data_IF_147669296295
#
_entry.id   IF_147669296295
#
_cell.length_a   1.000
_cell.length_b   1.000
_cell.length_c   1.000
_cell.angle_alpha   90.00
_cell.angle_beta   90.00
_cell.angle_gamma   90.00
#
_symmetry.space_group_name_H-M   'P 1'
#
loop_
_entity.id
_entity.type
_entity.pdbx_description
1 polymer ?
#
# COMPACT_ATOMS: atom_id res chain seq x y z
N UNK A 1 -7.35 8.77 -3.89
CA UNK A 1 -7.61 8.95 -4.97
C UNK A 1 -6.55 9.83 -5.57
N UNK A 2 -5.88 9.36 -6.77
CA UNK A 2 -4.58 10.03 -7.60
C UNK A 2 -4.38 11.25 -7.85
N UNK A 3 -5.90 11.43 -8.71
CA UNK A 3 -6.62 13.08 -8.67
C UNK A 3 -6.79 12.66 -10.27
N UNK A 4 -6.37 11.15 -11.41
CA UNK A 4 -7.13 10.99 -12.44
C UNK A 4 -8.24 9.95 -12.59
N UNK A 5 -9.15 9.78 -13.55
CA UNK A 5 -10.26 9.09 -13.63
C UNK A 5 -9.35 7.47 -14.65
N UNK A 6 -10.38 6.31 -13.82
CA UNK A 6 -9.91 5.17 -14.10
C UNK A 6 -11.00 4.96 -14.96
N UNK A 7 -10.69 3.62 -15.53
CA UNK A 7 -11.41 2.58 -16.54
C UNK A 7 -11.52 1.40 -15.88
N UNK A 8 -12.93 0.72 -16.03
CA UNK A 8 -12.90 -0.56 -16.05
C UNK A 8 -13.29 -1.20 -17.55
N UNK A 9 -12.36 -2.68 -17.91
CA UNK A 9 -13.15 -2.44 -19.39
C UNK A 9 -13.09 -4.48 -18.98
N UNK A 10 -14.77 -4.56 -19.72
CA UNK A 10 -15.35 -5.79 -19.83
C UNK A 10 -14.55 -7.00 -20.75
N UNK A 11 -14.24 -8.14 -20.62
CA UNK A 11 -14.25 -9.04 -21.41
C UNK A 11 -15.14 -10.30 -21.02
N UNK A 12 -16.29 -10.59 -21.35
CA UNK A 12 -17.12 -11.15 -21.09
C UNK A 12 -16.65 -12.88 -21.29
N UNK A 13 -16.39 -12.59 -22.55
CA UNK A 13 -15.86 -14.37 -23.62
C UNK A 13 -14.33 -14.39 -22.86
N UNK A 14 -13.67 -14.15 -22.15
CA UNK A 14 -12.45 -14.71 -22.22
C UNK A 14 -12.56 -15.04 -20.68
N UNK A 15 -12.16 -16.63 -21.10
CA UNK A 15 -12.57 -17.63 -20.20
C UNK A 15 -14.10 -17.94 -20.04
N UNK A 16 -14.31 -17.50 -18.57
CA UNK A 16 -15.81 -17.53 -17.57
C UNK A 16 -16.43 -15.92 -17.55
N UNK A 17 -15.39 -14.70 -18.28
CA UNK A 17 -15.91 -13.27 -17.86
C UNK A 17 -14.52 -12.77 -17.17
N UNK A 18 -14.26 -11.71 -17.78
CA UNK A 18 -13.04 -10.91 -16.95
C UNK A 18 -13.24 -9.24 -17.14
N UNK A 19 -12.79 -8.96 -16.31
CA UNK A 19 -13.06 -6.87 -15.85
C UNK A 19 -11.20 -6.91 -15.34
N UNK A 20 -11.13 -5.94 -16.54
CA UNK A 20 -9.69 -5.22 -16.44
C UNK A 20 -9.97 -3.86 -15.89
N UNK A 21 -9.26 -3.18 -15.05
CA UNK A 21 -9.49 -1.82 -14.33
C UNK A 21 -7.44 -1.95 -14.86
N UNK A 22 -7.87 -0.06 -15.95
CA UNK A 22 -6.78 0.76 -16.21
C UNK A 22 -6.54 1.83 -15.77
N UNK A 23 -5.48 2.37 -14.92
CA UNK A 23 -5.28 3.61 -14.03
C UNK A 23 -5.22 4.56 -15.16
N UNK A 24 -5.50 6.35 -14.52
CA UNK A 24 -5.75 7.01 -15.56
C UNK A 24 -4.32 7.83 -14.62
N UNK A 25 -3.75 8.77 -15.78
CA UNK A 25 -2.28 9.50 -15.26
C UNK A 25 -2.46 10.74 -16.17
N UNK A 26 -1.56 11.55 -15.72
CA UNK A 26 -1.14 12.44 -16.53
C UNK A 26 -1.29 12.88 -18.13
N UNK A 27 -0.19 11.40 -18.31
CA UNK A 27 -0.25 11.29 -19.47
C UNK A 27 -1.22 10.82 -20.33
N UNK A 28 -2.42 10.17 -19.57
CA UNK A 28 -3.32 9.75 -20.40
C UNK A 28 -3.56 8.66 -19.50
N UNK A 29 -4.34 7.73 -20.23
CA UNK A 29 -4.57 5.69 -19.76
C UNK A 29 -3.26 5.07 -19.96
N UNK A 30 -2.74 4.71 -18.70
CA UNK A 30 -2.05 3.68 -18.43
C UNK A 30 -1.92 1.85 -19.11
N UNK A 31 -1.55 2.12 -20.19
CA UNK A 31 -2.17 0.35 -21.20
C UNK A 31 -2.09 -0.99 -21.02
N UNK A 32 -1.15 -0.82 -19.21
CA UNK A 32 -0.99 -2.43 -18.63
C UNK A 32 -2.05 -2.07 -17.36
N UNK A 33 -3.18 -2.56 -17.32
CA UNK A 33 -4.27 -3.10 -16.39
C UNK A 33 -3.76 -3.25 -14.86
N UNK A 34 -3.79 -2.40 -14.14
CA UNK A 34 -3.68 -2.07 -12.78
C UNK A 34 -4.33 -3.45 -11.78
N UNK A 35 -5.20 -4.16 -12.63
CA UNK A 35 -6.25 -5.07 -11.72
C UNK A 35 -6.79 -5.75 -12.74
N UNK A 36 -6.92 -7.52 -12.46
CA UNK A 36 -7.44 -8.44 -13.49
C UNK A 36 -8.44 -9.00 -12.65
N UNK A 37 -9.97 -8.89 -12.84
CA UNK A 37 -10.63 -9.42 -11.95
C UNK A 37 -11.25 -10.91 -13.18
N UNK A 38 -10.91 -11.82 -12.41
CA UNK A 38 -11.59 -13.19 -13.36
C UNK A 38 -13.05 -13.20 -12.73
N UNK A 39 -13.91 -14.09 -13.67
CA UNK A 39 -14.96 -14.87 -12.76
C UNK A 39 -15.13 -16.28 -12.46
N UNK A 40 -13.54 -16.30 -12.18
CA UNK A 40 -12.55 -17.77 -11.65
C UNK A 40 -13.10 -17.50 -9.91
N UNK A 41 -13.31 -16.20 -9.91
CA UNK A 41 -12.97 -15.68 -8.31
C UNK A 41 -14.45 -15.62 -7.60
N UNK A 42 -15.62 -16.31 -8.45
CA UNK A 42 -16.90 -15.78 -8.45
C UNK A 42 -17.42 -17.20 -8.68
N UNK A 43 -17.68 -18.34 -7.90
CA UNK A 43 -18.53 -19.83 -8.25
C UNK A 43 -19.60 -19.88 -8.63
N UNK A 44 -19.87 -20.04 -10.28
CA UNK A 44 -21.44 -20.25 -11.14
C UNK A 44 -21.42 -18.98 -11.90
N UNK A 45 -20.63 -18.12 -12.05
CA UNK A 45 -20.44 -16.49 -12.74
C UNK A 45 -20.03 -17.22 -14.49
N UNK A 46 -20.75 -16.49 -15.19
CA UNK A 46 -20.39 -16.83 -16.40
C UNK A 46 -20.55 -14.96 -17.24
N UNK A 47 -20.20 -14.89 -17.96
CA UNK A 47 -19.76 -13.98 -19.03
C UNK A 47 -19.84 -12.36 -18.12
N UNK A 48 -18.78 -12.70 -16.79
CA UNK A 48 -18.61 -11.30 -15.87
C UNK A 48 -18.15 -10.48 -16.69
N UNK A 49 -18.40 -9.10 -16.78
CA UNK A 49 -17.95 -8.11 -17.42
C UNK A 49 -18.80 -7.76 -18.62
N UNK A 50 -19.84 -8.28 -18.67
CA UNK A 50 -20.94 -8.07 -20.24
C UNK A 50 -21.56 -6.45 -19.72
N UNK A 51 -21.74 -6.16 -19.01
CA UNK A 51 -22.17 -4.86 -18.62
C UNK A 51 -21.52 -4.45 -17.27
N UNK A 52 -21.42 -2.67 -17.26
CA UNK A 52 -20.52 -1.95 -16.31
C UNK A 52 -21.41 -0.72 -15.51
N UNK A 53 -21.68 -0.63 -14.11
CA UNK A 53 -21.77 0.87 -13.72
C UNK A 53 -21.06 0.38 -12.80
N UNK A 54 -20.21 1.82 -12.79
CA UNK A 54 -19.41 2.60 -11.57
C UNK A 54 -19.70 4.06 -11.35
N UNK A 55 -18.61 4.40 -10.28
CA UNK A 55 -18.85 5.79 -10.43
C UNK A 55 -19.78 6.48 -8.86
N UNK A 56 -20.44 5.58 -8.55
CA UNK A 56 -21.03 5.89 -7.09
C UNK A 56 -20.26 4.74 -5.90
N UNK A 57 -20.07 5.79 -4.57
CA UNK A 57 -19.64 4.92 -3.47
C UNK A 57 -21.03 4.64 -3.29
N UNK A 58 -21.00 2.95 -3.10
CA UNK A 58 -21.99 2.37 -1.67
C UNK A 58 -21.64 2.13 -0.54
N UNK A 59 -20.63 1.72 -0.45
CA UNK A 59 -20.55 1.74 0.72
C UNK A 59 -19.81 2.73 2.45
N UNK A 60 -19.71 3.97 1.15
CA UNK A 60 -19.70 5.54 2.19
C UNK A 60 -18.06 5.36 2.61
N UNK A 61 -17.26 4.76 1.94
CA UNK A 61 -15.77 4.55 2.28
C UNK A 61 -14.89 5.79 1.55
N UNK A 62 -15.82 6.66 0.42
CA UNK A 62 -14.87 7.57 -0.24
C UNK A 62 -14.83 7.17 -1.39
N UNK A 63 -14.95 5.92 -1.96
CA UNK A 63 -13.92 4.99 -3.25
C UNK A 63 -15.64 5.08 -3.70
N UNK A 64 -15.21 4.98 -5.33
CA UNK A 64 -16.64 4.71 -5.77
C UNK A 64 -16.56 3.26 -5.92
N UNK A 65 -17.29 2.40 -6.15
CA UNK A 65 -17.55 1.13 -6.53
C UNK A 65 -18.06 0.79 -7.80
N UNK A 66 -18.19 -0.44 -8.17
CA UNK A 66 -18.36 -0.64 -9.38
C UNK A 66 -19.11 -2.25 -9.44
N UNK A 67 -20.11 -2.19 -10.18
CA UNK A 67 -21.39 -3.17 -10.51
C UNK A 67 -20.89 -3.84 -11.74
N UNK A 68 -20.61 -5.09 -11.82
CA UNK A 68 -20.41 -6.10 -13.09
C UNK A 68 -21.59 -7.12 -13.71
N UNK A 69 -22.28 -6.80 -14.49
CA UNK A 69 -23.00 -7.73 -14.79
C UNK A 69 -22.27 -9.23 -15.18
N UNK A 70 -23.33 -10.01 -15.15
CA UNK A 70 -23.09 -11.31 -15.37
C UNK A 70 -24.52 -12.51 -16.00
N UNK A 71 -24.86 -11.64 -17.74
CA UNK A 71 -26.42 -12.64 -17.53
C UNK A 71 -26.39 -14.13 -18.04
N UNK A 72 -25.49 -14.48 -18.35
CA UNK A 72 -25.71 -15.84 -18.65
C UNK A 72 -26.19 -16.80 -17.07
N UNK A 73 -25.37 -15.99 -16.37
CA UNK A 73 -25.26 -16.45 -14.44
C UNK A 73 -26.70 -16.27 -13.92
N UNK A 74 -27.06 -14.91 -14.33
CA UNK A 74 -28.55 -14.37 -14.29
C UNK A 74 -27.97 -13.43 -12.93
N UNK A 75 -26.72 -12.75 -12.67
CA UNK A 75 -25.66 -12.51 -11.74
C UNK A 75 -25.27 -10.97 -11.51
N UNK A 76 -25.30 -10.17 -10.72
CA UNK A 76 -24.66 -9.17 -10.31
C UNK A 76 -23.81 -9.26 -9.59
N UNK A 77 -22.38 -8.82 -9.90
CA UNK A 77 -21.18 -9.11 -8.47
C UNK A 77 -21.41 -7.26 -8.37
N UNK A 78 -20.81 -7.06 -7.22
CA UNK A 78 -20.38 -5.74 -6.40
C UNK A 78 -18.83 -6.04 -6.03
N UNK A 79 -18.51 -4.90 -6.83
CA UNK A 79 -16.75 -4.87 -6.49
C UNK A 79 -16.82 -3.43 -5.79
N UNK A 80 -16.55 -3.81 -4.02
CA UNK A 80 -16.28 -2.79 -3.32
C UNK A 80 -14.75 -2.24 -3.53
N UNK A 81 -14.66 -0.97 -3.63
CA UNK A 81 -13.14 -0.57 -3.66
C UNK A 81 -12.60 -0.12 -2.34
N UNK A 82 -10.89 -0.47 -1.83
CA UNK A 82 -10.72 -0.55 -0.41
C UNK A 82 -9.89 0.91 -0.59
N UNK A 83 -10.19 1.27 0.76
CA UNK A 83 -9.48 2.91 0.90
C UNK A 83 -7.79 2.73 0.58
N UNK A 84 -7.19 3.38 0.49
CA UNK A 84 -6.03 3.41 0.02
C UNK A 84 -5.66 4.84 1.11
N UNK A 85 -4.20 4.01 1.31
CA UNK A 85 -3.45 5.29 2.87
C UNK A 85 -2.15 5.50 2.27
N UNK A 86 -1.19 6.18 1.89
CA UNK A 86 -0.27 6.54 1.57
C UNK A 86 0.41 6.66 2.85
N UNK A 87 1.63 5.71 3.05
CA UNK A 87 2.62 5.30 4.15
C UNK A 87 3.97 6.20 3.42
N UNK A 88 4.81 7.50 4.10
CA UNK A 88 6.09 7.95 3.63
C UNK A 88 6.52 7.44 5.29
N UNK A 89 8.19 6.51 4.64
CA UNK A 89 8.81 6.20 5.80
C UNK A 89 10.13 7.49 5.84
N UNK A 90 10.63 7.51 6.67
CA UNK A 90 11.88 8.69 6.95
C UNK A 90 12.68 7.97 7.97
N UNK A 91 14.61 8.52 7.95
CA UNK A 91 14.99 7.68 8.80
C UNK A 91 15.96 9.10 9.17
N UNK A 92 16.11 9.91 10.69
CA UNK A 92 17.22 10.88 10.39
C UNK A 92 17.59 10.90 11.97
N UNK A 93 18.91 11.69 12.14
CA UNK A 93 19.44 12.18 11.14
C UNK A 93 19.84 11.05 10.13
N UNK A 94 20.21 11.59 8.75
CA UNK A 94 20.89 10.71 7.74
C UNK A 94 22.39 10.53 8.37
N UNK A 95 23.28 11.91 8.58
CA UNK A 95 24.43 12.06 8.65
C UNK A 95 24.94 10.96 9.72
N UNK A 96 24.14 10.62 10.70
CA UNK A 96 24.84 9.66 11.76
C UNK A 96 24.61 8.25 11.40
N UNK A 97 24.31 8.01 9.99
CA UNK A 97 23.85 6.64 9.57
C UNK A 97 24.94 6.51 8.30
N UNK A 98 25.64 7.77 7.99
CA UNK A 98 26.43 7.81 6.85
C UNK A 98 28.11 7.79 7.46
N UNK A 99 28.71 7.59 6.52
CA UNK A 99 30.25 7.41 6.61
C UNK A 99 31.00 7.16 8.30
N UNK A 100 29.99 6.10 8.95
CA UNK A 100 30.01 5.82 10.46
C UNK A 100 32.09 5.23 10.76
N UNK A 101 32.11 6.00 11.60
CA UNK A 101 34.30 5.77 11.51
C UNK A 101 34.43 4.57 12.46
N UNK A 102 34.59 3.64 12.44
CA UNK A 102 35.01 2.23 13.02
C UNK A 102 36.01 2.35 14.46
N UNK A 103 36.55 3.47 14.38
CA UNK A 103 37.58 4.00 15.12
C UNK A 103 37.23 4.59 16.20
N UNK A 104 36.06 5.08 16.30
CA UNK A 104 35.48 6.17 17.35
C UNK A 104 34.92 5.36 17.82
N UNK A 105 35.65 4.50 18.62
CA UNK A 105 34.72 3.86 20.01
C UNK A 105 33.90 4.52 21.03
N UNK A 106 33.22 3.73 21.55
CA UNK A 106 32.38 4.43 22.63
C UNK A 106 31.03 4.77 22.16
N UNK A 107 30.03 4.62 22.63
CA UNK A 107 28.66 4.59 23.02
C UNK A 107 27.86 5.67 24.09
N UNK A 108 26.90 6.59 23.54
CA UNK A 108 26.44 7.74 24.24
C UNK A 108 26.00 6.95 25.94
N UNK A 109 25.75 5.44 25.86
CA UNK A 109 25.26 5.15 27.32
C UNK A 109 26.39 4.00 27.62
N UNK A 110 27.51 4.22 26.94
CA UNK A 110 28.73 3.35 27.93
C UNK A 110 29.80 3.90 26.75
N UNK A 111 30.37 4.86 27.01
CA UNK A 111 31.76 5.72 26.32
C UNK A 111 32.75 4.97 26.81
N UNK A 112 33.29 3.76 27.35
CA UNK A 112 34.03 3.12 27.09
C UNK A 112 33.73 1.86 26.80
N UNK A 113 32.62 1.45 26.00
CA UNK A 113 32.25 0.51 25.05
C UNK A 113 33.41 0.42 23.98
N UNK A 114 33.73 -0.94 23.51
CA UNK A 114 34.46 -1.33 22.43
C UNK A 114 33.90 -0.73 21.11
N UNK A 115 32.59 -1.01 21.14
CA UNK A 115 31.88 -0.79 19.83
C UNK A 115 31.71 0.97 19.74
N UNK A 116 31.39 1.26 18.03
CA UNK A 116 31.52 2.53 17.64
C UNK A 116 29.53 2.24 17.48
N UNK A 117 28.95 3.29 18.33
CA UNK A 117 27.23 3.08 18.02
C UNK A 117 27.08 5.14 17.59
N UNK A 118 25.59 4.48 16.99
CA UNK A 118 25.56 5.83 16.47
C UNK A 118 23.78 5.56 16.56
N UNK A 119 22.89 6.92 16.40
CA UNK A 119 21.74 6.78 16.76
C UNK A 119 20.39 7.53 15.50
N UNK A 120 19.46 6.99 15.45
CA UNK A 120 19.02 7.46 14.29
C UNK A 120 17.45 7.15 14.91
N UNK A 121 16.32 7.92 14.44
CA UNK A 121 14.78 8.10 14.36
C UNK A 121 14.37 7.98 13.37
N UNK A 122 12.99 6.52 13.42
CA UNK A 122 12.62 6.34 12.12
C UNK A 122 10.88 6.72 12.60
N UNK A 123 10.76 7.32 11.22
CA UNK A 123 9.44 7.91 11.48
C UNK A 123 8.09 7.57 10.33
N UNK A 124 6.87 7.49 10.91
CA UNK A 124 6.05 6.62 9.46
C UNK A 124 5.05 7.84 9.79
N UNK A 125 4.56 8.59 8.47
CA UNK A 125 3.66 9.48 8.58
C UNK A 125 2.53 8.68 7.50
N UNK A 126 0.89 8.62 7.87
CA UNK A 126 0.24 8.32 7.04
C UNK A 126 -0.31 9.59 6.32
N UNK A 127 -0.61 9.90 4.91
CA UNK A 127 -0.83 9.95 4.37
C UNK A 127 -2.56 9.72 3.44
N UNK A 128 -3.70 10.44 3.87
CA UNK A 128 -5.10 10.10 3.35
C UNK A 128 -5.77 11.18 2.53
N UNK A 129 -5.83 10.70 1.55
CA UNK A 129 -6.68 12.16 0.75
C UNK A 129 -7.87 11.86 0.70
N UNK A 130 -8.63 10.91 1.45
CA UNK A 130 -10.20 10.98 1.23
C UNK A 130 -10.83 11.19 2.85
N UNK A 131 -11.69 11.81 2.75
CA UNK A 131 -11.94 11.91 4.73
C UNK A 131 -13.23 11.44 4.81
N UNK A 132 -13.72 11.15 5.53
CA UNK A 132 -15.37 9.83 5.89
C UNK A 132 -15.65 10.32 6.99
N UNK A 133 -16.78 11.16 6.70
CA UNK A 133 -17.58 11.37 8.26
C UNK A 133 -16.29 12.97 8.99
N UNK A 134 -15.55 13.82 8.71
CA UNK A 134 -14.93 14.39 9.23
C UNK A 134 -13.50 13.29 9.79
N UNK A 135 -13.06 12.49 9.31
CA UNK A 135 -11.97 11.62 9.73
C UNK A 135 -11.37 11.45 8.75
N UNK A 136 -9.89 11.27 8.67
CA UNK A 136 -9.20 10.97 7.58
C UNK A 136 -9.39 9.69 7.83
N UNK A 137 -9.39 9.02 5.91
CA UNK A 137 -9.19 7.64 5.99
C UNK A 137 -8.35 7.01 6.26
N UNK A 138 -7.99 5.78 7.61
CA UNK A 138 -6.92 5.28 7.97
C UNK A 138 -6.40 5.97 9.50
N UNK A 139 -7.56 6.88 10.01
CA UNK A 139 -6.94 7.66 11.09
C UNK A 139 -7.52 6.26 12.06
N UNK A 140 -5.95 6.31 13.50
CA UNK A 140 -6.42 5.37 13.95
C UNK A 140 -5.87 3.94 13.61
N UNK A 141 -5.04 3.81 12.44
CA UNK A 141 -4.71 2.64 12.17
C UNK A 141 -2.80 2.41 13.08
N UNK A 142 -3.06 0.96 13.24
CA UNK A 142 -1.93 0.52 14.00
C UNK A 142 -1.03 -0.30 12.74
N UNK A 143 0.35 0.56 13.20
CA UNK A 143 0.90 -0.21 12.61
C UNK A 143 2.16 -1.31 13.36
N UNK A 144 1.97 -2.16 12.62
CA UNK A 144 3.12 -3.81 12.55
C UNK A 144 4.46 -3.01 11.73
N UNK A 145 5.68 -2.73 12.57
CA UNK A 145 6.78 -2.48 11.74
C UNK A 145 8.01 -4.03 12.06
N UNK A 146 8.66 -3.79 11.55
CA UNK A 146 10.22 -4.32 11.56
C UNK A 146 11.39 -3.61 11.56
N UNK A 147 12.54 -3.17 12.68
CA UNK A 147 13.47 -2.99 11.77
C UNK A 147 14.80 -3.83 11.91
N UNK A 148 15.57 -3.34 10.53
CA UNK A 148 16.37 -4.81 10.08
C UNK A 148 17.24 -3.39 9.45
N UNK A 149 18.59 -4.02 10.34
CA UNK A 149 20.03 -3.52 10.02
C UNK A 149 21.09 -4.69 9.07
N UNK A 150 21.43 -3.70 8.23
CA UNK A 150 22.73 -4.18 7.14
C UNK A 150 21.85 -5.91 6.38
N UNK A 151 20.69 -5.92 6.41
CA UNK A 151 19.95 -6.86 6.18
C UNK A 151 20.42 -7.81 4.47
N UNK A 152 21.11 -6.88 3.35
CA UNK A 152 21.43 -7.42 2.26
C UNK A 152 22.90 -8.66 2.20
N UNK A 153 23.62 -8.75 3.54
CA UNK A 153 24.70 -8.96 4.04
C UNK A 153 24.19 -10.78 4.73
N UNK A 154 25.07 -11.63 4.70
CA UNK A 154 24.89 -12.53 4.99
C UNK A 154 25.24 -13.10 6.29
N UNK A 155 26.38 -12.19 6.41
CA UNK A 155 26.76 -11.69 7.93
C UNK A 155 26.71 -10.15 8.32
N UNK A 156 26.45 -9.68 9.26
CA UNK A 156 25.66 -8.10 9.76
C UNK A 156 26.93 -7.78 10.55
N UNK A 157 27.11 -6.37 9.91
CA UNK A 157 27.90 -6.13 10.97
C UNK A 157 27.12 -4.62 12.05
N UNK A 158 26.20 -4.62 11.95
CA UNK A 158 25.45 -3.84 12.43
C UNK A 158 24.58 -4.49 13.45
N UNK A 159 23.81 -4.31 14.38
CA UNK A 159 22.62 -4.77 15.25
C UNK A 159 22.29 -3.85 15.93
N UNK A 160 20.73 -4.05 15.92
CA UNK A 160 20.01 -2.86 16.40
C UNK A 160 19.99 -2.88 18.06
N UNK A 161 20.76 -1.94 19.05
CA UNK A 161 20.80 -2.13 20.62
C UNK A 161 19.03 -1.91 21.31
N UNK A 162 18.80 -1.89 22.17
CA UNK A 162 17.78 -1.87 23.00
C UNK A 162 17.61 -0.80 22.99
N UNK A 163 15.65 -0.84 23.04
CA UNK A 163 14.71 0.84 21.68
C UNK A 163 14.87 1.07 23.76
N UNK A 164 14.74 2.25 23.74
CA UNK A 164 14.72 2.92 24.90
C UNK A 164 13.93 4.37 25.30
N UNK A 165 13.49 4.57 23.59
CA UNK A 165 12.21 5.78 23.90
C UNK A 165 10.78 5.13 23.76
N UNK A 166 11.06 3.62 23.33
CA UNK A 166 9.52 2.90 23.24
C UNK A 166 8.55 2.85 24.83
N UNK A 167 8.42 3.88 24.96
CA UNK A 167 7.20 4.29 25.82
C UNK A 167 5.75 4.46 25.55
#
# INVERSE_FOLDING_TARGET
KDGFEDVAIGAPYEGNGTVYIYLGSKDGLILEPSQTIRADSFPGVWTLGHSLSGGLDLDKNGYPDLLVGAYESDSVVLLRARPIVGLVTSVEPVDDITNIDPNKKGCARDPDSEFTCFSFRSCVVLESRVTVEGRAVGDGLGLLYKLEADKKRKLPRVYLGPDTDSR
#
